data_IF_200035654413
#
_entry.id   IF_200035654413
#
_cell.length_a   1.000
_cell.length_b   1.000
_cell.length_c   1.000
_cell.angle_alpha   90.00
_cell.angle_beta   90.00
_cell.angle_gamma   90.00
#
_symmetry.space_group_name_H-M   'P 1'
#
loop_
_entity.id
_entity.type
_entity.pdbx_description
1 polymer ?
#
# COMPACT_ATOMS: atom_id res chain seq x y z
N UNK A 1 27.95 19.85 -17.94
CA UNK A 1 29.32 19.14 -17.77
C UNK A 1 30.08 20.01 -17.95
N UNK A 2 31.24 19.88 -16.94
CA UNK A 2 32.44 20.69 -17.02
C UNK A 2 33.93 19.98 -17.53
N UNK A 3 34.43 20.78 -18.61
CA UNK A 3 35.22 20.16 -19.12
C UNK A 3 36.78 20.00 -18.37
N UNK A 4 37.19 18.98 -18.23
CA UNK A 4 38.67 18.70 -18.00
C UNK A 4 39.64 19.01 -17.89
N UNK A 5 39.63 19.66 -19.64
CA UNK A 5 40.72 20.26 -20.04
C UNK A 5 40.95 21.92 -19.69
N UNK A 6 39.85 22.39 -19.92
CA UNK A 6 39.77 23.29 -19.73
C UNK A 6 39.26 24.60 -19.07
N UNK A 7 38.00 23.74 -18.01
CA UNK A 7 37.30 24.30 -17.26
C UNK A 7 36.10 24.51 -17.54
N UNK A 8 35.68 24.67 -18.91
CA UNK A 8 34.55 25.09 -19.79
C UNK A 8 33.12 24.50 -19.35
N UNK A 9 31.88 24.97 -18.98
CA UNK A 9 30.81 24.46 -18.68
C UNK A 9 29.96 23.90 -20.38
N UNK A 10 29.97 22.35 -20.38
CA UNK A 10 29.37 22.30 -21.57
C UNK A 10 28.09 21.51 -21.61
N UNK A 11 26.70 21.50 -21.94
CA UNK A 11 25.90 21.10 -22.16
C UNK A 11 25.71 19.76 -21.88
N UNK A 12 24.98 18.99 -21.80
CA UNK A 12 24.65 17.46 -21.12
C UNK A 12 25.11 16.86 -22.12
N UNK A 13 24.81 16.86 -23.39
CA UNK A 13 24.71 16.11 -24.69
C UNK A 13 25.84 16.48 -25.96
N UNK A 14 26.37 17.36 -24.83
CA UNK A 14 28.20 18.14 -25.80
C UNK A 14 28.95 16.38 -25.93
N UNK A 15 29.12 16.24 -27.00
CA UNK A 15 30.19 15.16 -27.14
C UNK A 15 31.65 15.72 -26.90
N UNK A 16 31.84 16.96 -26.88
CA UNK A 16 32.98 17.13 -27.47
C UNK A 16 33.11 18.46 -27.13
N UNK A 17 34.17 19.09 -26.11
CA UNK A 17 33.97 20.70 -25.16
C UNK A 17 33.74 21.78 -26.50
N UNK A 18 32.46 22.55 -26.13
CA UNK A 18 32.63 23.71 -27.35
C UNK A 18 34.05 24.61 -27.63
N UNK A 19 34.71 24.52 -26.45
CA UNK A 19 35.73 25.69 -26.21
C UNK A 19 37.14 25.21 -26.83
N UNK A 20 37.66 24.19 -26.47
CA UNK A 20 38.64 23.52 -26.85
C UNK A 20 38.83 22.24 -27.71
N UNK A 21 37.78 21.65 -28.06
CA UNK A 21 38.09 20.25 -28.64
C UNK A 21 37.69 19.03 -27.97
N UNK A 22 37.96 19.13 -26.51
CA UNK A 22 38.46 17.61 -25.97
C UNK A 22 37.21 16.89 -25.72
N UNK A 23 37.29 15.95 -25.88
CA UNK A 23 36.17 14.73 -26.10
C UNK A 23 35.80 14.32 -24.60
N UNK A 24 34.44 15.03 -24.09
CA UNK A 24 33.77 15.13 -22.95
C UNK A 24 33.31 13.50 -22.82
N UNK A 25 33.72 12.14 -22.69
CA UNK A 25 33.43 10.83 -22.11
C UNK A 25 32.90 11.23 -21.11
N UNK A 26 31.68 10.63 -20.70
CA UNK A 26 31.45 10.29 -19.19
C UNK A 26 32.26 9.10 -18.70
N UNK A 27 32.74 9.11 -17.35
CA UNK A 27 33.70 8.75 -16.92
C UNK A 27 33.11 7.75 -15.46
N UNK A 28 33.18 6.11 -15.59
CA UNK A 28 32.80 5.42 -14.20
C UNK A 28 33.64 6.15 -12.96
N UNK A 29 32.89 6.55 -12.27
CA UNK A 29 33.21 7.23 -10.57
C UNK A 29 33.86 6.16 -10.11
N UNK A 30 33.97 5.02 -10.60
CA UNK A 30 34.69 3.86 -9.34
C UNK A 30 35.69 3.62 -10.18
N UNK A 31 36.07 3.10 -10.93
CA UNK A 31 37.32 2.76 -12.32
C UNK A 31 37.24 3.88 -13.15
N UNK A 32 37.15 5.00 -13.08
CA UNK A 32 37.78 6.10 -14.36
C UNK A 32 37.46 5.70 -15.39
N UNK A 33 37.52 4.56 -16.29
CA UNK A 33 36.87 4.20 -17.66
C UNK A 33 36.10 5.05 -18.64
N UNK A 34 36.18 5.71 -19.54
CA UNK A 34 34.95 6.09 -20.62
C UNK A 34 34.00 4.90 -20.80
N UNK A 35 33.10 6.00 -20.56
CA UNK A 35 31.53 5.45 -20.51
C UNK A 35 31.09 5.63 -22.02
N UNK A 36 30.05 4.69 -23.13
CA UNK A 36 29.50 5.50 -23.90
C UNK A 36 28.29 6.13 -23.80
N UNK A 37 27.75 6.92 -24.48
CA UNK A 37 26.18 7.69 -24.46
C UNK A 37 25.36 6.88 -24.01
N UNK A 38 24.66 7.62 -22.86
CA UNK A 38 23.46 6.36 -22.10
C UNK A 38 23.55 5.55 -21.46
N UNK A 39 24.92 5.30 -21.20
CA UNK A 39 25.19 3.73 -20.22
C UNK A 39 24.34 4.02 -18.88
N UNK A 40 24.05 3.06 -18.35
CA UNK A 40 23.38 3.35 -17.31
C UNK A 40 23.91 2.34 -16.25
N UNK A 41 25.16 0.62 -16.98
CA UNK A 41 26.14 0.54 -15.75
C UNK A 41 27.73 0.54 -16.34
N UNK A 42 28.72 0.45 -15.90
CA UNK A 42 29.90 0.75 -16.60
C UNK A 42 30.26 -1.02 -16.93
N UNK A 43 30.76 -0.95 -18.19
CA UNK A 43 30.73 -2.26 -18.73
C UNK A 43 32.18 -3.11 -18.20
N UNK A 44 33.05 -2.55 -17.41
CA UNK A 44 34.12 -3.20 -16.98
C UNK A 44 33.85 -3.42 -15.83
N UNK A 45 33.02 -2.87 -14.61
CA UNK A 45 33.65 -2.98 -13.67
C UNK A 45 31.93 -3.48 -13.03
N UNK A 46 30.85 -3.05 -13.66
CA UNK A 46 29.18 -3.33 -13.23
C UNK A 46 29.26 -2.03 -12.33
N UNK A 47 29.66 -0.87 -11.99
CA UNK A 47 29.05 0.19 -11.58
C UNK A 47 27.40 0.34 -11.94
N UNK A 48 26.88 1.48 -11.44
CA UNK A 48 25.68 2.15 -12.05
C UNK A 48 26.42 3.31 -12.14
N UNK A 49 25.71 3.64 -13.39
CA UNK A 49 26.93 5.40 -13.95
C UNK A 49 25.35 6.55 -13.96
N UNK A 50 24.28 5.70 -14.16
CA UNK A 50 22.88 6.57 -14.79
C UNK A 50 22.68 7.08 -12.90
N UNK A 51 22.57 8.41 -12.76
CA UNK A 51 21.35 8.57 -11.45
C UNK A 51 20.31 8.26 -12.62
N UNK A 52 19.19 7.08 -11.70
CA UNK A 52 17.95 7.23 -12.07
C UNK A 52 17.33 8.95 -12.06
N UNK A 53 16.83 9.74 -13.07
CA UNK A 53 15.88 10.81 -12.85
C UNK A 53 14.70 10.41 -11.64
N UNK A 54 15.43 10.48 -10.75
CA UNK A 54 14.32 10.70 -9.55
C UNK A 54 13.25 11.88 -10.15
N UNK A 55 12.23 11.74 -10.56
CA UNK A 55 10.87 12.54 -10.75
C UNK A 55 10.48 12.54 -9.81
N UNK A 56 11.28 14.03 -8.86
CA UNK A 56 10.23 14.36 -7.83
C UNK A 56 9.61 14.98 -8.51
N UNK A 57 7.95 13.90 -8.15
CA UNK A 57 6.84 14.83 -7.56
C UNK A 57 7.39 16.03 -6.66
N UNK A 58 7.30 16.94 -7.23
CA UNK A 58 7.41 18.29 -5.64
C UNK A 58 6.29 17.75 -4.83
N UNK A 59 6.85 17.60 -3.66
CA UNK A 59 6.40 17.24 -2.74
C UNK A 59 4.88 18.29 -2.23
N UNK A 60 3.45 17.72 -3.14
CA UNK A 60 2.63 18.21 -2.54
C UNK A 60 2.45 18.42 -0.57
N UNK A 61 2.90 18.87 0.35
CA UNK A 61 2.88 18.67 1.66
C UNK A 61 1.56 18.35 1.84
N UNK A 62 0.47 18.51 1.01
CA UNK A 62 -0.73 18.44 1.48
C UNK A 62 -1.65 16.83 1.20
N UNK A 63 -0.45 16.11 0.07
CA UNK A 63 -0.39 14.56 -0.33
C UNK A 63 -0.20 13.91 1.18
N UNK A 64 0.86 14.24 1.93
CA UNK A 64 1.29 13.75 3.07
C UNK A 64 0.81 13.34 3.92
N UNK A 65 0.24 14.98 4.34
CA UNK A 65 -0.86 15.18 5.49
C UNK A 65 -2.10 13.89 5.34
N UNK A 66 -2.42 14.26 3.98
CA UNK A 66 -4.15 13.65 3.46
C UNK A 66 -3.48 11.63 4.22
N UNK A 67 -2.26 11.46 3.27
CA UNK A 67 -1.98 10.28 3.70
C UNK A 67 -1.86 9.46 5.38
N UNK A 68 -1.35 10.65 5.97
CA UNK A 68 -1.38 10.51 7.39
C UNK A 68 -2.52 10.62 8.34
N UNK A 69 -3.78 11.15 7.65
CA UNK A 69 -5.01 11.02 8.08
C UNK A 69 -5.70 9.64 7.59
N UNK A 70 -5.73 9.18 6.77
CA UNK A 70 -6.20 8.04 5.66
C UNK A 70 -5.63 6.83 6.45
N UNK A 71 -4.89 6.30 6.62
CA UNK A 71 -3.99 5.58 6.46
C UNK A 71 -3.17 5.09 7.70
N UNK A 72 -3.06 3.53 8.62
CA UNK A 72 -2.34 3.48 9.99
C UNK A 72 -0.70 4.35 9.84
N UNK A 73 -0.64 5.08 10.82
CA UNK A 73 1.23 5.43 11.19
C UNK A 73 1.80 4.25 10.53
N UNK A 74 1.77 3.01 11.08
CA UNK A 74 2.64 2.51 11.02
C UNK A 74 3.13 1.92 9.29
N UNK A 75 1.86 2.01 8.63
CA UNK A 75 1.80 2.21 6.97
C UNK A 75 2.31 3.10 6.16
N UNK A 76 2.11 4.33 6.93
CA UNK A 76 2.51 5.87 6.20
C UNK A 76 3.67 5.89 6.07
N UNK A 77 4.84 5.62 7.47
CA UNK A 77 5.98 5.05 7.56
C UNK A 77 6.36 4.12 6.85
N UNK A 78 5.86 2.79 6.01
CA UNK A 78 6.53 2.02 5.31
C UNK A 78 6.60 2.86 3.78
N UNK A 79 4.62 3.31 3.37
CA UNK A 79 5.06 3.71 2.30
C UNK A 79 6.42 5.27 1.98
N UNK A 80 6.47 5.73 3.25
CA UNK A 80 7.35 6.43 2.65
C UNK A 80 9.24 6.38 3.06
N UNK A 81 9.64 5.51 3.61
CA UNK A 81 10.27 4.46 3.98
C UNK A 81 11.03 3.40 2.12
N UNK A 82 10.01 3.44 1.74
CA UNK A 82 9.86 2.56 0.47
C UNK A 82 9.69 3.98 -0.77
N UNK A 83 9.57 5.07 -0.34
CA UNK A 83 9.34 6.11 -1.55
C UNK A 83 8.67 5.81 -2.83
N UNK A 84 7.08 5.29 -2.12
CA UNK A 84 6.36 4.70 -2.69
C UNK A 84 6.58 3.79 -4.36
N UNK A 85 7.71 2.64 -4.20
CA UNK A 85 8.23 1.23 -4.82
C UNK A 85 7.30 0.60 -4.23
N UNK A 86 5.96 -0.03 -4.87
CA UNK A 86 5.68 -1.13 -4.07
C UNK A 86 6.61 -2.39 -4.59
N UNK A 87 7.34 -2.90 -3.65
CA UNK A 87 8.51 -4.03 -3.70
C UNK A 87 7.46 -4.97 -3.86
N UNK A 88 7.37 -5.91 -4.77
CA UNK A 88 6.72 -6.96 -4.80
C UNK A 88 7.54 -8.58 -3.93
N UNK A 89 6.80 -8.26 -2.83
CA UNK A 89 7.33 -9.19 -1.86
C UNK A 89 6.58 -10.72 -1.78
N UNK A 90 7.09 -11.65 -1.50
CA UNK A 90 6.26 -13.09 -1.00
C UNK A 90 6.28 -13.13 0.56
N UNK A 91 5.48 -13.30 1.28
CA UNK A 91 5.15 -13.03 2.46
C UNK A 91 4.00 -13.97 2.80
N UNK A 92 4.40 -14.95 4.24
CA UNK A 92 3.14 -15.60 4.94
C UNK A 92 2.19 -14.80 5.81
N UNK A 93 1.40 -14.75 5.16
CA UNK A 93 0.09 -13.98 6.24
C UNK A 93 -1.60 -14.76 6.53
N UNK A 94 -2.00 -14.41 7.69
CA UNK A 94 -2.98 -15.05 8.00
C UNK A 94 -4.21 -14.51 7.46
N UNK A 95 -5.30 -15.16 6.62
CA UNK A 95 -6.19 -14.55 6.25
C UNK A 95 -7.97 -14.73 7.40
N UNK A 96 -8.71 -13.78 7.25
CA UNK A 96 -9.47 -13.91 8.22
C UNK A 96 -10.94 -13.69 7.27
N UNK A 97 -12.00 -14.47 7.06
CA UNK A 97 -13.03 -14.25 5.87
C UNK A 97 -14.03 -14.11 7.09
N UNK A 98 -15.20 -13.31 7.15
CA UNK A 98 -16.17 -13.23 8.34
C UNK A 98 -17.62 -13.10 7.02
N UNK A 99 -18.21 -13.51 7.37
CA UNK A 99 -19.68 -12.88 6.55
C UNK A 99 -20.54 -13.39 7.36
N UNK A 100 -22.06 -12.25 6.82
CA UNK A 100 -23.35 -11.68 7.90
C UNK A 100 -23.76 -13.17 7.54
N UNK A 101 -24.50 -13.49 8.63
CA UNK A 101 -25.46 -14.47 8.69
C UNK A 101 -26.84 -14.16 8.43
N UNK A 102 -27.70 -14.43 7.21
CA UNK A 102 -29.06 -14.19 6.65
C UNK A 102 -29.36 -12.84 5.67
N UNK A 103 -28.04 -12.49 5.53
CA UNK A 103 -27.85 -11.54 4.43
C UNK A 103 -28.47 -11.45 3.62
N UNK A 104 -28.75 -12.94 2.57
CA UNK A 104 -29.36 -13.44 1.37
C UNK A 104 -30.36 -13.54 1.39
N UNK A 105 -31.14 -13.96 2.83
CA UNK A 105 -32.67 -14.01 2.74
C UNK A 105 -32.73 -12.05 2.63
N UNK A 106 -32.29 -11.11 3.37
CA UNK A 106 -32.63 -10.40 3.80
C UNK A 106 -32.77 -9.50 2.22
N UNK A 107 -31.57 -9.48 1.70
CA UNK A 107 -31.82 -8.84 0.27
C UNK A 107 -32.69 -9.66 -0.79
N UNK A 108 -32.76 -10.75 -0.58
CA UNK A 108 -34.43 -11.75 -1.59
C UNK A 108 -35.76 -11.10 -0.55
N UNK A 109 -35.64 -10.21 -0.15
CA UNK A 109 -37.35 -9.53 0.34
C UNK A 109 -36.93 -8.17 0.86
N UNK A 110 -36.20 -7.68 1.26
CA UNK A 110 -36.03 -5.91 1.46
C UNK A 110 -35.37 -5.12 -0.44
N UNK A 111 -36.09 -4.06 -0.38
CA UNK A 111 -35.21 -2.94 -1.26
C UNK A 111 -33.74 -3.09 -1.29
N UNK A 112 -33.40 -3.09 -2.33
CA UNK A 112 -31.57 -3.27 -2.48
C UNK A 112 -30.99 -1.84 -1.60
N UNK A 113 -31.54 -0.85 -1.20
CA UNK A 113 -31.53 0.11 -1.11
C UNK A 113 -31.54 0.31 0.63
N UNK A 114 -32.36 -0.29 1.25
CA UNK A 114 -32.80 -0.94 2.57
C UNK A 114 -31.19 -1.58 3.09
N UNK A 115 -31.40 -2.86 2.17
CA UNK A 115 -29.99 -3.53 2.45
C UNK A 115 -29.23 -3.13 2.36
N UNK A 116 -28.34 -2.27 1.87
CA UNK A 116 -27.18 -1.73 1.99
C UNK A 116 -27.14 -0.63 3.21
N UNK A 117 -27.71 0.07 3.44
CA UNK A 117 -28.13 0.42 4.89
C UNK A 117 -27.62 0.11 5.98
N UNK A 118 -28.47 -1.16 6.25
CA UNK A 118 -28.02 -2.20 7.05
C UNK A 118 -26.66 -2.40 7.24
N UNK A 119 -26.33 -3.09 5.83
CA UNK A 119 -24.54 -3.59 5.84
C UNK A 119 -23.90 -2.53 6.35
N UNK A 120 -24.32 -1.21 5.55
CA UNK A 120 -23.15 -0.43 6.06
C UNK A 120 -23.38 -0.12 7.40
N UNK A 121 -24.25 -0.35 8.02
CA UNK A 121 -24.46 -0.18 9.55
C UNK A 121 -23.62 -1.31 10.54
N UNK A 122 -23.79 -2.72 9.61
CA UNK A 122 -23.05 -3.70 10.25
C UNK A 122 -21.59 -3.34 9.99
N UNK A 123 -21.29 -3.24 9.18
CA UNK A 123 -19.52 -2.94 9.11
C UNK A 123 -19.06 -1.75 10.24
N UNK A 124 -19.55 -0.96 10.49
CA UNK A 124 -19.43 -0.10 11.73
C UNK A 124 -18.95 -0.76 12.75
N UNK A 125 -19.61 -2.07 12.84
CA UNK A 125 -19.54 -2.86 14.07
C UNK A 125 -18.01 -3.79 13.81
N UNK A 126 -17.91 -4.28 12.37
CA UNK A 126 -17.58 -5.77 12.04
C UNK A 126 -16.11 -5.21 12.18
N UNK A 127 -15.64 -3.83 11.16
CA UNK A 127 -14.56 -3.45 11.14
C UNK A 127 -13.87 -3.25 12.14
N UNK A 128 -14.32 -2.72 13.42
CA UNK A 128 -12.77 -2.21 14.28
C UNK A 128 -12.54 -3.30 15.38
N UNK A 129 -13.10 -4.57 15.02
CA UNK A 129 -12.21 -5.18 15.95
C UNK A 129 -10.94 -6.02 15.34
N UNK A 130 -11.01 -6.02 13.67
CA UNK A 130 -10.37 -6.17 12.76
C UNK A 130 -8.74 -5.33 12.85
N UNK A 131 -8.85 -3.97 12.88
CA UNK A 131 -8.27 -3.18 13.23
C UNK A 131 -7.72 -2.62 14.84
N UNK A 132 -8.63 -3.48 15.77
CA UNK A 132 -8.26 -3.32 17.36
C UNK A 132 -6.99 -4.62 17.52
N UNK A 133 -7.04 -5.49 16.10
CA UNK A 133 -6.33 -6.50 17.06
C UNK A 133 -5.08 -6.61 15.32
N UNK A 134 -4.58 -5.33 15.09
CA UNK A 134 -3.93 -4.81 13.89
C UNK A 134 -3.64 -6.11 12.62
N UNK A 135 -4.98 -5.80 12.42
CA UNK A 135 -5.30 -6.93 11.15
C UNK A 135 -5.72 -5.34 10.01
N UNK A 136 -6.04 -5.92 8.75
CA UNK A 136 -6.09 -4.87 7.28
C UNK A 136 -7.09 -5.48 6.64
N UNK A 137 -8.19 -4.23 6.76
CA UNK A 137 -9.67 -4.86 6.04
C UNK A 137 -8.98 -4.77 4.45
N UNK A 138 -9.14 -5.56 3.87
CA UNK A 138 -8.54 -6.20 2.36
C UNK A 138 -9.29 -6.04 0.75
N UNK A 139 -10.44 -6.18 1.54
CA UNK A 139 -11.83 -5.91 0.68
C UNK A 139 -12.89 -6.46 1.52
N UNK A 140 -14.40 -5.51 1.00
CA UNK A 140 -15.46 -6.16 1.35
C UNK A 140 -16.15 -6.74 -0.06
N UNK A 141 -17.11 -7.91 0.01
CA UNK A 141 -17.35 -8.39 -0.97
C UNK A 141 -18.78 -8.67 -0.28
N UNK A 142 -19.67 -8.21 -1.05
CA UNK A 142 -21.02 -7.88 -0.56
C UNK A 142 -21.54 -7.61 0.88
N UNK A 143 -21.60 -9.12 1.11
CA UNK A 143 -21.99 -9.46 2.88
C UNK A 143 -20.96 -9.63 3.68
N UNK A 144 -19.67 -9.73 2.89
CA UNK A 144 -18.60 -10.64 3.58
C UNK A 144 -17.49 -9.31 3.99
N UNK A 145 -16.77 -9.57 5.06
CA UNK A 145 -15.61 -8.95 4.86
C UNK A 145 -14.27 -10.38 4.66
N UNK A 146 -13.07 -9.90 3.95
CA UNK A 146 -11.59 -10.16 4.33
C UNK A 146 -10.86 -9.68 4.30
N UNK A 147 -9.90 -9.49 5.45
CA UNK A 147 -9.14 -9.05 6.12
C UNK A 147 -7.74 -10.25 6.43
N UNK A 148 -6.73 -9.49 5.93
CA UNK A 148 -5.41 -9.72 6.46
C UNK A 148 -4.51 -9.64 7.79
N UNK A 149 -3.71 -10.63 7.94
CA UNK A 149 -2.70 -10.07 9.18
C UNK A 149 -1.30 -10.51 8.90
N UNK A 150 -0.21 -9.98 9.26
CA UNK A 150 1.30 -10.18 8.45
C UNK A 150 1.22 -9.16 7.28
N UNK A 151 -0.01 -8.00 6.84
CA UNK A 151 0.79 -7.08 5.94
C UNK A 151 -0.57 -5.67 6.17
N UNK A 152 0.20 -4.86 5.96
CA UNK A 152 1.31 -3.98 5.11
C UNK A 152 2.43 -4.61 6.58
N UNK A 153 2.12 -4.89 7.73
CA UNK A 153 3.44 -4.60 8.90
C UNK A 153 2.98 -6.52 9.36
N UNK A 154 4.16 -6.96 9.56
CA UNK A 154 4.23 -8.08 10.17
C UNK A 154 4.45 -8.50 11.67
N UNK A 155 3.89 -9.26 12.07
CA UNK A 155 4.05 -9.69 13.76
C UNK A 155 3.92 -11.35 13.79
N UNK A 156 4.82 -11.53 15.20
CA UNK A 156 5.27 -13.42 15.18
C UNK A 156 3.27 -14.04 15.89
N UNK A 157 3.07 -12.43 16.02
CA UNK A 157 1.55 -13.35 16.66
C UNK A 157 0.50 -13.36 15.63
N UNK A 158 0.43 -12.79 14.37
CA UNK A 158 -0.25 -12.77 13.43
C UNK A 158 -1.42 -13.57 13.42
N UNK A 159 -1.20 -14.97 13.73
CA UNK A 159 -2.61 -15.68 13.54
C UNK A 159 -3.11 -15.69 14.88
N UNK A 160 -2.70 -15.05 16.40
CA UNK A 160 -3.51 -15.45 16.91
C UNK A 160 -4.39 -13.99 17.19
N UNK A 161 -3.65 -12.75 16.81
CA UNK A 161 -4.16 -11.45 16.30
C UNK A 161 -5.53 -12.36 15.56
N UNK A 162 -5.86 -12.83 14.71
CA UNK A 162 -7.02 -12.63 13.63
C UNK A 162 -7.82 -13.88 13.96
N UNK A 163 -7.06 -15.13 15.23
CA UNK A 163 -8.44 -15.56 16.06
C UNK A 163 -8.98 -14.68 16.74
N UNK A 164 -8.32 -14.21 17.98
CA UNK A 164 -8.88 -13.00 18.80
C UNK A 164 -9.54 -11.92 17.91
N UNK A 165 -9.30 -11.29 16.65
CA UNK A 165 -10.14 -10.77 16.10
C UNK A 165 -11.56 -11.68 15.25
N UNK A 166 -11.45 -12.75 15.21
CA UNK A 166 -12.55 -13.49 15.36
C UNK A 166 -13.70 -13.69 16.28
N UNK A 167 -12.86 -13.77 17.43
CA UNK A 167 -13.42 -13.85 18.77
C UNK A 167 -14.49 -12.38 18.87
N UNK A 168 -13.72 -11.51 18.66
CA UNK A 168 -14.33 -10.05 19.28
C UNK A 168 -15.40 -9.92 18.27
N UNK A 169 -15.27 -10.55 16.85
CA UNK A 169 -16.49 -10.26 15.86
C UNK A 169 -17.49 -11.28 16.54
N UNK A 170 -17.72 -12.33 16.77
CA UNK A 170 -18.61 -13.12 17.48
C UNK A 170 -19.23 -12.47 18.68
N UNK A 171 -18.55 -12.11 19.27
CA UNK A 171 -18.92 -10.98 20.68
C UNK A 171 -19.91 -9.59 20.49
N UNK A 172 -19.35 -9.29 19.48
CA UNK A 172 -20.28 -7.98 18.35
C UNK A 172 -21.68 -8.07 18.33
N UNK A 173 -22.58 -7.25 18.91
CA UNK A 173 -23.82 -7.13 18.82
C UNK A 173 -24.23 -6.32 18.08
N UNK A 174 -24.65 -6.46 16.98
CA UNK A 174 -25.13 -5.32 16.36
C UNK A 174 -26.62 -5.15 16.55
N UNK A 175 -26.39 -3.50 16.08
CA UNK A 175 -28.09 -3.29 16.77
C UNK A 175 -28.64 -3.55 16.20
N UNK A 176 -30.10 -4.08 16.56
CA UNK A 176 -31.21 -4.80 15.98
C UNK A 176 -31.59 -2.99 14.98
N UNK A 177 -31.98 -3.08 13.63
CA UNK A 177 -32.91 -2.20 12.68
C UNK A 177 -34.12 -1.65 13.54
N UNK A 178 -34.33 -0.80 13.48
CA UNK A 178 -35.48 -0.06 13.89
C UNK A 178 -36.81 -1.19 13.88
N UNK A 179 -37.53 -0.40 14.89
CA UNK A 179 -38.54 -1.23 15.31
C UNK A 179 -39.80 -1.75 13.91
N UNK A 180 -39.75 -0.94 13.14
CA UNK A 180 -40.28 -1.57 11.34
C UNK A 180 -39.47 -3.23 10.92
N UNK A 181 -38.65 -3.46 11.15
CA UNK A 181 -37.24 -4.63 10.91
C UNK A 181 -37.40 -5.59 12.12
N UNK A 182 -38.70 -5.52 13.03
CA UNK A 182 -38.60 -6.45 14.36
C UNK A 182 -38.90 -8.05 13.80
N UNK A 183 -38.93 -8.11 12.41
CA UNK A 183 -38.82 -10.07 12.76
C UNK A 183 -38.02 -10.24 11.99
N UNK A 184 -37.12 -11.43 12.47
CA UNK A 184 -35.60 -12.20 11.94
C UNK A 184 -34.56 -11.59 12.22
N UNK A 185 -33.84 -12.55 13.33
CA UNK A 185 -32.77 -13.19 12.98
C UNK A 185 -31.50 -12.03 14.10
N UNK A 186 -31.29 -12.85 14.91
CA UNK A 186 -30.03 -12.93 15.58
C UNK A 186 -28.36 -13.32 14.46
N UNK A 187 -27.79 -12.18 14.32
CA UNK A 187 -26.76 -12.76 13.72
C UNK A 187 -26.02 -13.50 14.58
N UNK A 188 -25.51 -14.34 14.23
CA UNK A 188 -24.52 -15.39 14.87
C UNK A 188 -23.26 -14.68 13.68
N UNK A 189 -22.35 -14.49 13.87
CA UNK A 189 -21.30 -14.12 13.43
C UNK A 189 -20.12 -15.29 13.37
N UNK A 190 -20.55 -15.93 11.88
CA UNK A 190 -19.24 -17.10 11.74
C UNK A 190 -17.92 -16.52 11.22
N UNK A 191 -17.23 -17.41 12.27
CA UNK A 191 -15.69 -16.18 11.48
C UNK A 191 -14.97 -18.51 11.32
N UNK A 192 -14.95 -18.50 9.88
CA UNK A 192 -14.41 -19.54 9.17
C UNK A 192 -13.10 -19.88 8.83
#
# INVERSE_FOLDING_TARGET
MQCVKCGTENPPRARFCLCCGAELAQVCPRCGKSLPEGSRFCLECGTRVAQAEVVQLGGSTALTTAIERLIPRELAQRLLATRGRVSTERRLVTILFCDVKGSTAMGATRDPEETLEIMRGAFDFLIPPIYHQKGTLAQIMGDAILAFFGAPIAHEDDAERAIRAGLDLALVRLPTPSPTARRLYLPVIWVR
#
